data_IF_836837290542
#
_entry.id   IF_836837290542
#
_cell.length_a   1.000
_cell.length_b   1.000
_cell.length_c   1.000
_cell.angle_alpha   90.00
_cell.angle_beta   90.00
_cell.angle_gamma   90.00
#
_symmetry.space_group_name_H-M   'P 1'
#
loop_
_entity.id
_entity.type
_entity.pdbx_description
1 polymer ?
#
# COMPACT_ATOMS: atom_id res chain seq x y z
N UNK A 1 14.53 -1.39 16.98
CA UNK A 1 14.31 -1.65 16.41
C UNK A 1 14.18 -1.03 15.73
N UNK A 2 14.64 -1.42 15.86
CA UNK A 2 14.79 -0.96 14.94
C UNK A 2 15.35 -1.15 14.46
N UNK A 3 15.57 -0.86 13.89
CA UNK A 3 15.01 -1.23 12.95
C UNK A 3 15.10 -0.42 12.77
N UNK A 4 15.40 -0.40 12.94
CA UNK A 4 15.64 -0.41 12.02
C UNK A 4 15.56 -0.70 12.13
N UNK A 5 16.39 -0.35 11.81
CA UNK A 5 17.00 -1.00 11.13
C UNK A 5 16.41 -0.39 10.41
N UNK A 6 17.12 -0.36 10.58
CA UNK A 6 16.87 -0.56 10.22
C UNK A 6 16.51 -0.10 9.84
N UNK A 7 16.59 0.06 10.31
CA UNK A 7 16.31 -0.15 9.40
C UNK A 7 16.86 0.31 8.95
N UNK A 8 16.40 0.25 8.90
CA UNK A 8 16.28 0.25 8.22
C UNK A 8 16.16 -0.11 7.86
N UNK A 9 15.43 -0.10 7.40
CA UNK A 9 14.98 -0.68 7.42
C UNK A 9 15.03 -1.07 7.41
N UNK A 10 13.67 -0.60 7.11
CA UNK A 10 12.64 -0.90 7.39
C UNK A 10 12.29 -0.78 6.08
N UNK A 11 11.61 -0.15 5.97
CA UNK A 11 10.65 0.36 4.70
C UNK A 11 11.43 0.12 3.47
N UNK A 12 11.07 -0.44 2.57
CA UNK A 12 11.87 -0.49 1.15
C UNK A 12 11.54 0.33 -0.10
N UNK A 13 12.20 1.61 -0.40
CA UNK A 13 11.92 2.40 -1.15
C UNK A 13 12.56 1.74 -2.58
N UNK A 14 11.41 1.61 -3.59
CA UNK A 14 11.74 1.11 -4.52
C UNK A 14 12.88 1.75 -5.08
N UNK A 15 13.93 1.07 -6.07
CA UNK A 15 14.68 1.81 -6.44
C UNK A 15 14.88 1.99 -7.32
N UNK A 16 13.49 2.10 -8.40
CA UNK A 16 13.33 2.38 -9.66
C UNK A 16 12.65 3.81 -9.56
N UNK A 17 12.03 4.34 -11.07
CA UNK A 17 11.24 5.62 -10.68
C UNK A 17 9.81 5.39 -10.55
N UNK A 18 9.58 4.49 -10.19
CA UNK A 18 7.93 4.19 -9.96
C UNK A 18 7.63 4.95 -9.26
N UNK A 19 6.08 5.31 -9.67
CA UNK A 19 5.80 6.11 -8.31
C UNK A 19 5.04 5.38 -7.01
N UNK A 20 5.01 5.61 -5.83
CA UNK A 20 5.29 5.17 -4.65
C UNK A 20 4.03 5.75 -4.04
N UNK A 21 3.06 4.78 -3.51
CA UNK A 21 1.56 5.35 -2.55
C UNK A 21 1.71 4.81 -1.56
N UNK A 22 1.02 5.86 -0.58
CA UNK A 22 1.42 5.26 1.05
C UNK A 22 -0.68 4.60 0.82
N UNK A 23 -0.51 3.61 1.17
CA UNK A 23 -2.16 2.86 1.28
C UNK A 23 -3.29 3.51 2.40
N UNK A 24 -2.73 4.02 3.15
CA UNK A 24 -3.38 4.87 4.29
C UNK A 24 -4.33 5.91 3.58
N UNK A 25 -2.90 6.91 2.44
CA UNK A 25 -3.51 7.90 1.67
C UNK A 25 -4.95 7.63 0.58
N UNK A 26 -4.31 6.35 0.32
CA UNK A 26 -5.59 6.38 -0.67
C UNK A 26 -6.80 5.74 -0.23
N UNK A 27 -7.08 5.19 0.99
CA UNK A 27 -8.24 4.37 1.61
C UNK A 27 -8.69 5.83 2.26
N UNK A 28 -7.87 6.77 2.13
CA UNK A 28 -8.76 8.27 3.00
C UNK A 28 -8.86 7.66 4.61
N UNK A 29 -7.75 7.32 4.99
CA UNK A 29 -7.60 6.56 6.45
C UNK A 29 -8.98 5.46 6.80
N UNK A 30 -9.14 5.14 5.70
CA UNK A 30 -10.22 3.87 6.15
C UNK A 30 -9.36 2.81 5.68
N UNK A 31 -9.65 1.77 5.20
CA UNK A 31 -9.40 0.35 5.15
C UNK A 31 -9.34 -0.13 3.22
N UNK A 32 -10.32 0.43 2.70
CA UNK A 32 -10.85 0.38 1.60
C UNK A 32 -10.68 1.40 0.58
N UNK A 33 -10.26 1.06 -0.87
CA UNK A 33 -9.93 1.91 -1.56
C UNK A 33 -10.08 1.15 -3.00
N UNK A 34 -11.05 1.73 -4.23
CA UNK A 34 -11.43 1.17 -5.41
C UNK A 34 -10.11 2.28 -6.49
N UNK A 35 -9.70 0.63 -7.04
CA UNK A 35 -8.88 1.27 -7.97
C UNK A 35 -8.91 0.89 -9.70
N UNK A 36 -9.18 1.66 -10.46
CA UNK A 36 -10.15 1.73 -11.85
C UNK A 36 -8.65 1.41 -12.75
N UNK A 37 -8.82 0.41 -13.81
CA UNK A 37 -8.09 0.40 -14.63
C UNK A 37 -8.57 -0.34 -15.80
N UNK A 38 -8.77 0.88 -16.52
CA UNK A 38 -9.62 0.85 -17.78
C UNK A 38 -11.00 0.41 -17.31
N UNK A 39 -11.60 -0.15 -17.65
CA UNK A 39 -13.28 -0.52 -17.55
C UNK A 39 -13.59 -1.31 -16.25
N UNK A 40 -12.29 -1.59 -15.65
CA UNK A 40 -12.34 -2.54 -14.46
C UNK A 40 -12.14 -2.04 -13.23
N UNK A 41 -12.88 -2.14 -12.33
CA UNK A 41 -12.53 -1.91 -10.36
C UNK A 41 -11.93 -2.64 -10.17
N UNK A 42 -11.04 -2.52 -9.05
CA UNK A 42 -10.04 -3.09 -8.21
C UNK A 42 -10.51 -2.56 -6.83
N UNK A 43 -10.69 -3.60 -6.22
CA UNK A 43 -10.64 -3.06 -4.65
C UNK A 43 -9.61 -3.58 -4.05
N UNK A 44 -8.54 -2.01 -3.45
CA UNK A 44 -7.60 -2.78 -2.73
C UNK A 44 -7.84 -2.42 -0.82
N UNK A 45 -7.42 -3.57 -0.14
CA UNK A 45 -8.31 -3.52 1.33
C UNK A 45 -6.72 -3.61 2.19
N UNK A 46 -7.01 -3.00 2.84
CA UNK A 46 -6.22 -3.22 4.05
C UNK A 46 -6.44 -3.81 5.63
N UNK A 47 -5.81 -4.97 5.58
CA UNK A 47 -6.08 -5.87 6.71
C UNK A 47 -6.01 -5.59 8.11
N UNK A 48 -6.67 -6.15 8.88
CA UNK A 48 -6.34 -6.50 10.24
C UNK A 48 -4.63 -6.00 10.37
N UNK A 49 -4.63 -7.21 10.70
CA UNK A 49 -2.76 -7.75 10.27
C UNK A 49 -2.46 -7.14 9.40
N UNK A 50 -2.24 -5.58 8.65
CA UNK A 50 -1.29 -4.90 8.28
C UNK A 50 -1.10 -4.91 7.44
N UNK A 51 -2.05 -5.51 6.12
CA UNK A 51 -1.66 -6.43 4.99
C UNK A 51 -2.72 -5.99 3.73
N UNK A 52 -1.69 -5.63 2.64
CA UNK A 52 -2.86 -5.55 1.27
C UNK A 52 -3.37 -6.55 0.55
N UNK A 53 -4.68 -6.31 0.40
CA UNK A 53 -5.33 -7.63 -0.34
C UNK A 53 -5.63 -6.36 -1.71
N UNK A 54 -5.82 -6.81 -2.88
CA UNK A 54 -6.14 -6.37 -4.30
C UNK A 54 -6.78 -7.39 -5.00
N UNK A 55 -8.41 -7.13 -4.89
CA UNK A 55 -9.49 -7.76 -5.65
C UNK A 55 -9.88 -7.24 -6.53
N UNK A 56 -10.73 -8.05 -7.71
CA UNK A 56 -11.28 -7.79 -8.60
C UNK A 56 -13.14 -7.67 -8.67
#
# INVERSE_FOLDING_TARGET
MVMLHSAVEKTKIPEDDSPTYNAVELTKNGNVARIILENQIYTLRITRSGKLILTK
#
